data_IF_004500204021
#
_entry.id   IF_004500204021
#
_cell.length_a   1.000
_cell.length_b   1.000
_cell.length_c   1.000
_cell.angle_alpha   90.00
_cell.angle_beta   90.00
_cell.angle_gamma   90.00
#
_symmetry.space_group_name_H-M   'P 1'
#
loop_
_entity.id
_entity.type
_entity.pdbx_description
1 polymer ?
#
# COMPACT_ATOMS: atom_id res chain seq x y z
N UNK A 1 1.49 -4.40 15.76
CA UNK A 1 1.89 -3.58 14.11
C UNK A 1 0.28 -3.47 13.44
N UNK A 2 0.34 -2.43 12.79
CA UNK A 2 -0.82 -2.12 11.75
C UNK A 2 -0.67 -2.94 10.69
N UNK A 3 -2.01 -3.96 10.32
CA UNK A 3 -1.94 -4.70 9.10
C UNK A 3 -3.23 -3.80 8.26
N UNK A 4 -2.91 -3.40 6.84
CA UNK A 4 -3.60 -3.36 6.04
C UNK A 4 -4.17 -4.17 4.68
N UNK A 5 -4.81 -3.99 3.89
CA UNK A 5 -5.39 -4.61 3.04
C UNK A 5 -4.87 -3.94 1.39
N UNK A 6 -4.08 -4.22 0.66
CA UNK A 6 -3.68 -3.58 0.05
C UNK A 6 -4.50 -4.43 -1.35
N UNK A 7 -4.87 -3.69 -2.68
CA UNK A 7 -5.55 -4.03 -3.82
C UNK A 7 -4.22 -4.50 -5.10
N UNK A 8 -4.13 -5.06 -5.76
CA UNK A 8 -2.89 -4.89 -7.10
C UNK A 8 -4.09 -4.27 -8.18
N UNK A 9 -4.04 -3.15 -8.98
CA UNK A 9 -4.70 -2.68 -9.82
C UNK A 9 -4.57 -3.52 -10.92
N UNK A 10 -3.97 -4.32 -11.54
CA UNK A 10 -3.46 -5.03 -12.19
C UNK A 10 -4.33 -6.23 -12.34
N UNK A 11 -4.41 -7.03 -11.43
CA UNK A 11 -5.56 -8.11 -11.57
C UNK A 11 -6.46 -7.95 -10.52
N UNK A 12 -7.02 -7.03 -9.68
CA UNK A 12 -7.80 -6.74 -9.02
C UNK A 12 -7.71 -7.77 -7.81
N UNK A 13 -6.61 -8.80 -7.04
CA UNK A 13 -6.15 -9.58 -6.09
C UNK A 13 -5.67 -8.28 -4.82
N UNK A 14 -5.98 -8.72 -4.09
CA UNK A 14 -6.19 -8.15 -2.48
C UNK A 14 -4.48 -8.93 -1.78
N UNK A 15 -3.98 -8.24 -1.23
CA UNK A 15 -2.82 -8.58 -0.47
C UNK A 15 -2.85 -8.05 1.19
N UNK A 16 -2.72 -8.93 2.54
CA UNK A 16 -2.02 -8.28 3.33
C UNK A 16 -0.87 -7.50 3.44
N UNK A 17 -0.97 -6.14 4.02
CA UNK A 17 0.04 -5.65 4.43
C UNK A 17 0.66 -5.29 5.43
N UNK A 18 1.80 -5.12 5.88
CA UNK A 18 1.80 -4.71 7.41
C UNK A 18 2.48 -3.23 6.95
N UNK A 19 1.93 -2.28 8.36
CA UNK A 19 2.75 -0.57 7.81
C UNK A 19 3.77 -0.71 8.87
N UNK A 20 5.04 -0.10 7.93
CA UNK A 20 6.16 0.16 8.54
C UNK A 20 6.54 1.55 8.94
N UNK A 21 5.85 2.10 8.02
CA UNK A 21 6.24 4.12 8.14
C UNK A 21 4.93 4.56 7.80
N UNK A 22 4.51 5.66 8.03
CA UNK A 22 2.98 6.47 7.59
C UNK A 22 3.58 7.43 8.23
N UNK A 23 2.91 8.28 6.94
CA UNK A 23 2.18 9.89 7.35
C UNK A 23 1.65 10.11 6.29
N UNK A 24 1.07 11.58 6.04
CA UNK A 24 -0.01 11.84 5.74
C UNK A 24 -0.21 11.69 3.77
N UNK A 25 1.38 11.47 3.10
CA UNK A 25 1.39 11.56 2.10
C UNK A 25 2.09 9.98 1.98
N UNK A 26 2.85 9.66 2.28
CA UNK A 26 3.55 8.59 1.87
C UNK A 26 3.29 7.69 3.00
N UNK A 27 3.36 6.38 2.72
CA UNK A 27 3.31 4.88 3.48
C UNK A 27 4.24 3.90 3.09
N UNK A 28 5.28 3.35 4.10
CA UNK A 28 5.63 2.24 3.06
C UNK A 28 5.43 1.16 4.10
N UNK A 29 4.81 -0.07 3.40
CA UNK A 29 4.58 -1.25 4.10
C UNK A 29 5.53 -2.67 3.68
N UNK A 30 4.87 -3.57 4.38
CA UNK A 30 6.13 -5.12 3.83
C UNK A 30 4.88 -6.16 3.93
N UNK A 31 5.28 -7.20 2.64
CA UNK A 31 4.15 -8.34 2.55
C UNK A 31 4.83 -9.16 3.34
N UNK A 32 3.95 -9.37 4.70
CA UNK A 32 4.48 -11.19 5.27
C UNK A 32 5.17 -11.68 4.57
N UNK A 33 5.63 -12.56 5.38
CA UNK A 33 6.65 -13.58 4.93
C UNK A 33 7.24 -13.41 4.18
N UNK A 34 7.75 -12.28 3.75
CA UNK A 34 8.41 -12.03 1.91
C UNK A 34 9.90 -10.59 2.76
N UNK A 35 10.28 -10.31 1.84
CA UNK A 35 11.46 -9.36 1.99
C UNK A 35 11.01 -7.99 0.80
N UNK A 36 9.24 -7.85 0.25
CA UNK A 36 9.15 -7.70 -0.43
C UNK A 36 8.50 -5.89 0.18
N UNK A 37 9.02 -4.66 -0.25
CA UNK A 37 8.93 -3.51 0.31
C UNK A 37 7.92 -2.93 -0.12
N UNK A 38 6.95 -2.07 -0.18
CA UNK A 38 6.19 -1.10 -1.22
C UNK A 38 5.88 0.17 -0.44
N UNK A 39 6.40 0.58 -1.32
CA UNK A 39 6.06 2.77 -1.36
C UNK A 39 4.71 3.03 -1.99
N UNK A 40 3.75 3.28 -0.60
CA UNK A 40 2.90 4.20 -1.38
C UNK A 40 2.72 5.95 -1.48
N UNK A 41 2.48 6.40 -2.34
CA UNK A 41 2.35 7.81 -2.02
C UNK A 41 0.90 8.05 -2.37
N UNK A 42 0.42 9.33 -1.91
CA UNK A 42 -0.70 10.23 -2.38
C UNK A 42 -0.35 11.50 -2.45
N UNK A 43 -1.26 12.30 -3.05
CA UNK A 43 -0.89 13.93 -3.05
C UNK A 43 -1.79 14.35 -2.45
N UNK A 44 -2.99 13.87 -1.93
CA UNK A 44 -4.22 14.57 -1.23
C UNK A 44 -4.63 13.43 -0.13
N UNK A 45 -4.70 14.72 0.99
CA UNK A 45 -5.70 13.55 1.79
C UNK A 45 -6.69 12.69 1.64
N UNK A 46 -7.20 13.27 -0.07
CA UNK A 46 -8.68 12.75 0.06
C UNK A 46 -8.14 11.96 -1.24
N UNK A 47 -7.28 11.59 -1.54
CA UNK A 47 -7.25 10.66 -2.45
C UNK A 47 -6.65 8.92 -2.46
N UNK A 48 -6.32 7.97 -3.39
CA UNK A 48 -5.88 6.78 -2.44
C UNK A 48 -4.36 6.52 -2.10
N UNK A 49 -3.64 6.06 -1.42
CA UNK A 49 -2.37 5.69 -1.48
C UNK A 49 -2.44 5.00 -2.87
N UNK A 50 -1.15 5.18 -3.84
CA UNK A 50 -1.04 4.24 -4.87
C UNK A 50 0.79 4.25 -4.90
N UNK A 51 0.84 2.86 -5.29
CA UNK A 51 2.76 2.60 -5.33
C UNK A 51 2.70 1.48 -6.19
N UNK A 52 3.87 1.46 -7.12
CA UNK A 52 4.49 0.37 -8.14
C UNK A 52 5.75 -0.57 -7.42
N UNK A 53 5.65 -1.61 -7.37
CA UNK A 53 6.83 -2.46 -7.29
C UNK A 53 6.76 -3.63 -7.96
N UNK A 54 8.00 -4.26 -8.71
CA UNK A 54 8.11 -5.67 -9.39
C UNK A 54 6.81 -5.70 -10.53
N UNK A 55 6.94 -4.55 -11.34
CA UNK A 55 6.09 -4.25 -12.64
C UNK A 55 4.07 -4.60 -12.21
N UNK A 56 4.09 -3.99 -10.53
CA UNK A 56 2.76 -4.16 -10.44
C UNK A 56 2.07 -2.61 -9.96
N UNK A 57 1.33 -2.38 -9.85
CA UNK A 57 0.78 -1.37 -9.36
C UNK A 57 -0.39 -1.60 -7.90
N UNK A 58 -0.31 -0.91 -6.67
CA UNK A 58 -1.19 -1.29 -6.25
C UNK A 58 -1.81 0.10 -5.30
N UNK A 59 -2.96 -0.07 -4.54
CA UNK A 59 -3.36 1.09 -4.06
C UNK A 59 -4.15 0.18 -2.77
N UNK A 60 -4.47 1.50 -1.85
CA UNK A 60 -4.92 1.54 -0.48
C UNK A 60 -5.39 2.74 -0.64
N UNK A 61 -6.99 2.47 0.26
CA UNK A 61 -7.65 3.95 0.56
C UNK A 61 -8.15 3.73 1.93
N UNK A 62 -7.74 4.90 2.94
CA UNK A 62 -8.28 4.44 3.70
C UNK A 62 -9.65 4.65 4.30
N UNK A 63 -10.19 3.61 5.27
CA UNK A 63 -11.46 3.88 5.53
C UNK A 63 -11.25 5.13 6.68
N UNK A 64 -12.34 5.65 6.73
CA UNK A 64 -13.06 6.73 7.89
C UNK A 64 -14.07 6.38 8.94
#
# INVERSE_FOLDING_TARGET
METITITCTNNDRTKEAEILERTENYMKVQVPGTQLFIELFRDDVNIPYTGRTAGLEFEWEPKN
#
